data_IF_748162373286
#
_entry.id   IF_748162373286
#
_cell.length_a   1.000
_cell.length_b   1.000
_cell.length_c   1.000
_cell.angle_alpha   90.00
_cell.angle_beta   90.00
_cell.angle_gamma   90.00
#
_symmetry.space_group_name_H-M   'P 1'
#
loop_
_entity.id
_entity.type
_entity.pdbx_description
1 polymer ?
#
# COMPACT_ATOMS: atom_id res chain seq x y z
N UNK A 1 -4.64 18.82 -6.21
CA UNK A 1 -4.24 18.08 -5.69
C UNK A 1 -3.62 16.64 -5.61
N UNK A 2 -2.56 16.19 -4.74
CA UNK A 2 -2.41 14.89 -5.27
C UNK A 2 -2.98 13.90 -4.39
N UNK A 3 -3.82 13.50 -4.51
CA UNK A 3 -4.32 11.96 -3.56
C UNK A 3 -3.91 11.44 -4.20
N UNK A 4 -4.11 9.57 -2.73
CA UNK A 4 -3.55 8.68 -2.74
C UNK A 4 -3.45 7.85 -4.27
N UNK A 5 -4.93 8.13 -4.96
CA UNK A 5 -5.15 7.54 -6.26
C UNK A 5 -4.02 8.13 -7.09
N UNK A 6 -3.65 9.53 -7.11
CA UNK A 6 -2.93 9.75 -7.80
C UNK A 6 -1.49 9.65 -7.72
N UNK A 7 -0.94 9.50 -6.80
CA UNK A 7 0.37 9.62 -6.22
C UNK A 7 0.54 7.79 -6.67
N UNK A 8 -0.44 6.81 -6.19
CA UNK A 8 -0.31 5.50 -6.93
C UNK A 8 -0.24 5.30 -8.34
N UNK A 9 -1.06 6.01 -9.04
CA UNK A 9 -0.79 6.06 -10.79
C UNK A 9 0.31 6.53 -10.98
N UNK A 10 0.67 7.54 -10.25
CA UNK A 10 1.97 8.27 -11.06
C UNK A 10 3.51 6.77 -10.17
N UNK A 11 3.10 6.57 -9.15
CA UNK A 11 4.36 5.09 -9.07
C UNK A 11 4.16 4.10 -10.07
N UNK A 12 2.64 3.43 -10.81
CA UNK A 12 3.14 3.09 -11.49
C UNK A 12 2.91 3.17 -13.00
N UNK A 13 3.31 4.95 -13.17
CA UNK A 13 3.29 5.13 -14.26
C UNK A 13 1.60 5.21 -15.67
N UNK A 14 0.70 5.29 -14.33
CA UNK A 14 -0.82 4.53 -15.16
C UNK A 14 -1.10 6.15 -15.95
N UNK A 15 -1.46 6.15 -17.00
CA UNK A 15 -2.00 7.81 -17.84
C UNK A 15 -3.39 7.52 -18.11
N UNK A 16 -4.05 6.35 -18.42
CA UNK A 16 -5.48 6.18 -18.06
C UNK A 16 -6.54 6.08 -17.10
N UNK A 17 -7.53 6.38 -17.06
CA UNK A 17 -8.86 5.75 -15.98
C UNK A 17 -8.80 4.71 -15.87
N UNK A 18 -8.72 3.96 -16.81
CA UNK A 18 -9.49 2.70 -16.84
C UNK A 18 -9.95 1.75 -15.53
N UNK A 19 -8.54 1.48 -14.76
CA UNK A 19 -8.52 1.37 -13.11
C UNK A 19 -8.85 1.71 -12.16
N UNK A 20 -9.02 2.77 -12.40
CA UNK A 20 -9.14 3.94 -11.23
C UNK A 20 -10.29 2.82 -9.63
N UNK A 21 -11.23 2.57 -10.13
CA UNK A 21 -12.01 2.19 -9.14
C UNK A 21 -11.56 0.76 -8.85
N UNK A 22 -10.74 -0.46 -9.20
CA UNK A 22 -9.84 -1.51 -8.92
C UNK A 22 -8.79 -0.57 -7.69
N UNK A 23 -8.00 0.70 -8.44
CA UNK A 23 -6.89 0.85 -7.55
C UNK A 23 -7.18 1.80 -6.72
N UNK A 24 -8.68 1.87 -6.40
CA UNK A 24 -9.39 2.72 -5.21
C UNK A 24 -9.47 1.75 -4.20
N UNK A 25 -10.15 0.22 -4.45
CA UNK A 25 -10.11 -1.20 -4.04
C UNK A 25 -8.64 -1.14 -3.07
N UNK A 26 -7.30 -1.63 -4.12
CA UNK A 26 -6.71 -2.01 -3.56
C UNK A 26 -6.07 -0.54 -2.62
N UNK A 27 -6.17 0.70 -2.77
CA UNK A 27 -5.82 1.62 -1.74
C UNK A 27 -6.70 1.35 -0.39
N UNK A 28 -7.63 1.40 -0.29
CA UNK A 28 -8.41 1.04 0.83
C UNK A 28 -7.87 -0.03 1.67
N UNK A 29 -7.16 -1.48 0.61
CA UNK A 29 -6.97 -2.26 1.52
C UNK A 29 -5.74 -2.37 2.23
N UNK A 30 -5.29 -1.46 1.20
CA UNK A 30 -3.40 -0.98 1.69
C UNK A 30 -3.84 -0.05 3.01
N UNK A 31 -4.29 0.80 3.18
CA UNK A 31 -4.77 1.29 4.36
C UNK A 31 -5.14 0.35 5.70
N UNK A 32 -6.04 -0.19 5.19
CA UNK A 32 -6.37 -1.40 6.23
C UNK A 32 -5.26 -1.71 6.64
N UNK A 33 -4.96 -2.28 6.33
CA UNK A 33 -3.16 -3.06 6.66
C UNK A 33 -2.74 -2.81 7.01
N UNK A 34 -2.13 -0.99 6.80
CA UNK A 34 -0.96 -0.45 7.38
C UNK A 34 -1.92 0.14 8.97
N UNK A 35 -3.15 0.42 8.72
CA UNK A 35 -4.17 1.00 10.36
C UNK A 35 -3.65 -0.26 10.69
N UNK A 36 -3.77 -1.82 10.85
CA UNK A 36 -3.74 -2.67 11.62
C UNK A 36 -2.35 -2.99 11.97
N UNK A 37 -1.39 -2.74 10.50
CA UNK A 37 0.25 -3.03 11.30
C UNK A 37 0.44 -1.96 12.83
N UNK A 38 0.06 -0.79 12.59
CA UNK A 38 0.48 0.16 13.54
C UNK A 38 -0.37 0.16 14.46
N UNK A 39 -1.34 -0.53 14.40
CA UNK A 39 -2.39 -0.89 15.88
C UNK A 39 -3.17 0.58 16.22
N UNK A 40 -3.47 1.00 15.42
CA UNK A 40 -4.41 2.10 14.97
C UNK A 40 -6.32 1.43 15.07
N UNK A 41 -6.87 2.57 15.47
CA UNK A 41 -8.76 1.75 15.41
C UNK A 41 -9.02 2.38 13.71
N UNK A 42 -9.52 1.50 13.04
CA UNK A 42 -9.67 1.49 11.62
C UNK A 42 -10.67 2.58 11.24
N UNK A 43 -10.25 3.42 10.23
CA UNK A 43 -11.06 4.75 9.96
C UNK A 43 -10.02 5.95 10.20
N UNK A 44 -8.75 5.43 10.90
CA UNK A 44 -7.87 6.42 11.61
C UNK A 44 -7.58 7.32 10.56
N UNK A 45 -6.90 6.99 9.50
CA UNK A 45 -6.58 8.11 8.10
C UNK A 45 -7.54 8.35 7.74
N UNK A 46 -8.91 8.36 7.63
CA UNK A 46 -9.49 9.01 6.76
C UNK A 46 -10.04 10.23 7.51
N UNK A 47 -9.60 10.25 9.02
CA UNK A 47 -9.74 11.86 9.89
C UNK A 47 -8.51 12.37 10.26
N UNK A 48 -7.03 11.54 9.89
CA UNK A 48 -6.20 11.97 10.04
C UNK A 48 -5.03 11.92 8.99
N UNK A 49 -4.26 13.18 8.81
CA UNK A 49 -3.18 13.37 7.94
C UNK A 49 -1.94 11.94 8.40
N UNK A 50 -1.90 11.06 7.17
CA UNK A 50 -1.03 9.98 6.78
C UNK A 50 0.35 10.77 7.18
N UNK A 51 1.28 10.11 8.31
CA UNK A 51 2.94 10.23 7.87
C UNK A 51 3.09 9.90 6.76
N UNK A 52 4.29 10.51 6.30
CA UNK A 52 4.92 10.51 4.98
C UNK A 52 5.32 8.82 4.67
N UNK A 53 6.24 8.20 5.70
CA UNK A 53 6.20 7.11 5.71
C UNK A 53 5.52 6.14 5.91
N UNK A 54 4.64 6.08 5.97
CA UNK A 54 3.16 5.34 6.08
C UNK A 54 2.47 5.51 4.85
N UNK A 55 2.17 6.82 4.18
CA UNK A 55 1.97 7.32 3.07
C UNK A 55 2.29 6.38 1.91
N UNK A 56 3.86 6.53 2.27
CA UNK A 56 4.48 5.24 1.29
C UNK A 56 4.89 3.76 1.48
N UNK A 57 4.71 3.67 2.34
CA UNK A 57 3.92 2.04 2.54
C UNK A 57 3.16 2.09 1.41
N UNK A 58 1.79 2.55 2.07
CA UNK A 58 0.39 2.04 1.34
C UNK A 58 0.38 2.37 -0.21
N UNK A 59 1.10 3.73 -0.62
CA UNK A 59 1.38 3.69 -1.83
C UNK A 59 2.51 2.22 -2.97
N UNK A 60 3.42 1.66 -2.02
CA UNK A 60 3.74 0.75 -2.84
C UNK A 60 2.97 -0.62 -2.14
N UNK A 61 2.46 -0.82 -1.33
CA UNK A 61 1.31 -2.10 -1.27
C UNK A 61 0.37 -1.70 -2.34
N UNK A 62 -0.56 -1.12 -2.25
CA UNK A 62 -1.08 -0.58 -3.21
C UNK A 62 -0.69 -0.83 -4.69
N UNK A 63 0.70 -0.40 -5.10
CA UNK A 63 1.07 -0.36 -6.42
C UNK A 63 1.38 -2.51 -6.22
N UNK A 64 1.87 -3.32 -5.58
CA UNK A 64 1.83 -4.70 -5.41
C UNK A 64 1.17 -5.23 -5.83
N UNK A 65 0.47 -4.57 -5.23
CA UNK A 65 -1.33 -5.16 -4.99
C UNK A 65 -1.90 -5.13 -6.55
N UNK A 66 -1.84 -4.40 -7.27
CA UNK A 66 -2.37 -3.75 -8.45
C UNK A 66 -1.50 -4.46 -9.52
N UNK A 67 -0.01 -4.67 -9.39
CA UNK A 67 0.73 -5.50 -10.37
C UNK A 67 0.38 -7.30 -10.12
N UNK A 68 0.20 -7.42 -9.07
CA UNK A 68 0.05 -9.28 -8.67
C UNK A 68 -1.58 -9.48 -8.88
N UNK A 69 -2.12 -8.61 -9.57
CA UNK A 69 -4.07 -8.92 -9.42
C UNK A 69 -4.10 -9.97 -10.56
N UNK A 70 -3.06 -10.06 -11.77
CA UNK A 70 -3.48 -11.17 -12.72
C UNK A 70 -2.52 -12.08 -12.73
N UNK A 71 -3.08 -13.24 -11.84
CA UNK A 71 -2.63 -14.37 -12.18
C UNK A 71 -2.44 -15.25 -13.68
N UNK A 72 -2.61 -14.67 -14.42
CA UNK A 72 -1.99 -14.93 -15.42
C UNK A 72 -0.62 -14.71 -15.86
N UNK A 73 -0.33 -14.25 -14.99
CA UNK A 73 1.54 -13.86 -15.33
C UNK A 73 2.14 -14.97 -14.75
N UNK A 74 1.56 -16.34 -14.30
CA UNK A 74 2.08 -17.03 -13.30
C UNK A 74 3.66 -17.32 -13.47
N UNK A 75 4.02 -17.56 -14.15
CA UNK A 75 5.71 -17.63 -14.42
C UNK A 75 6.18 -16.46 -13.95
N UNK A 76 5.76 -14.84 -14.49
CA UNK A 76 6.18 -13.84 -13.94
C UNK A 76 5.87 -14.15 -12.35
N UNK A 77 5.05 -14.64 -11.90
CA UNK A 77 4.88 -14.35 -10.34
C UNK A 77 5.86 -15.25 -9.90
N UNK A 78 5.78 -16.27 -10.71
CA UNK A 78 6.82 -17.45 -9.46
C UNK A 78 8.33 -16.74 -9.78
N UNK A 79 8.64 -16.26 -10.75
CA UNK A 79 10.22 -15.49 -10.75
C UNK A 79 10.45 -14.49 -10.08
N UNK A 80 8.98 -13.71 -9.21
CA UNK A 80 9.01 -12.40 -8.65
C UNK A 80 8.58 -12.48 -7.26
N UNK A 81 8.47 -14.21 -6.53
CA UNK A 81 8.35 -14.03 -5.13
C UNK A 81 9.36 -14.02 -4.45
N UNK A 82 10.58 -13.71 -4.87
CA UNK A 82 11.26 -13.06 -3.71
C UNK A 82 11.75 -11.57 -3.96
N UNK A 83 10.97 -10.70 -5.23
CA UNK A 83 10.97 -9.27 -5.08
C UNK A 83 9.34 -8.67 -4.23
N UNK A 84 8.21 -10.17 -4.23
CA UNK A 84 7.08 -9.92 -3.75
C UNK A 84 7.65 -9.76 -2.39
N UNK A 85 8.08 -10.86 -1.65
CA UNK A 85 8.75 -10.60 -0.25
C UNK A 85 9.39 -9.27 0.33
N UNK A 86 10.19 -9.16 -0.64
CA UNK A 86 11.00 -7.64 -0.64
C UNK A 86 10.17 -6.83 -0.53
N UNK A 87 9.13 -6.46 -0.86
CA UNK A 87 8.31 -5.52 -1.56
C UNK A 87 7.52 -5.70 0.26
N UNK A 88 7.07 -6.56 0.88
CA UNK A 88 6.81 -6.66 1.81
C UNK A 88 7.39 -6.13 3.12
N UNK A 89 8.67 -7.00 3.28
CA UNK A 89 9.19 -6.45 4.19
C UNK A 89 9.65 -4.88 4.14
N UNK A 90 9.87 -4.04 2.88
CA UNK A 90 10.17 -2.89 3.19
C UNK A 90 8.58 -1.94 3.78
N UNK A 91 7.47 -2.56 2.82
CA UNK A 91 6.36 -2.03 3.04
C UNK A 91 6.01 -2.02 4.95
N UNK A 92 6.86 -3.31 5.38
CA UNK A 92 6.22 -3.31 7.12
C UNK A 92 7.80 -2.85 7.79
N UNK A 93 8.57 -2.56 7.06
CA UNK A 93 9.31 -1.69 8.10
C UNK A 93 8.93 -0.34 8.26
N UNK A 94 8.76 0.09 6.68
CA UNK A 94 7.98 1.90 6.85
C UNK A 94 7.08 1.50 7.84
N UNK A 95 6.04 0.90 8.17
CA UNK A 95 4.96 1.08 8.66
C UNK A 95 5.13 1.24 9.99
N UNK A 96 6.17 -0.04 10.36
CA UNK A 96 7.31 0.05 12.00
C UNK A 96 7.45 1.41 12.18
N UNK A 97 7.81 2.04 11.48
CA UNK A 97 8.61 3.35 11.78
C UNK A 97 7.35 4.62 12.15
N UNK A 98 6.28 4.21 12.32
CA UNK A 98 4.91 5.11 12.25
C UNK A 98 4.49 4.62 13.37
N UNK A 99 4.65 3.21 14.12
CA UNK A 99 3.83 2.77 14.69
C UNK A 99 3.70 2.92 16.01
N UNK A 100 2.34 3.31 17.06
CA UNK A 100 2.16 3.88 17.93
C UNK A 100 3.03 3.24 19.07
N UNK A 101 4.52 3.29 19.57
CA UNK A 101 4.84 2.61 20.59
C UNK A 101 4.56 2.99 22.10
N UNK A 102 3.52 3.95 22.30
CA UNK A 102 2.95 4.25 23.25
C UNK A 102 1.70 2.93 24.08
N UNK A 103 1.89 2.21 22.75
CA UNK A 103 -0.15 1.58 23.46
C UNK A 103 0.67 0.54 23.99
N UNK A 104 2.02 -0.39 24.16
CA UNK A 104 2.12 -1.29 24.44
C UNK A 104 3.29 -0.78 26.24
N UNK A 105 3.39 0.25 26.18
CA UNK A 105 4.02 0.71 27.56
C UNK A 105 3.74 0.59 29.32
#
# INVERSE_FOLDING_TARGET
MNTLLDKVKANLILEHDADDELLQQYIAAAVSYAESYQHLTAGTYEAAVMPPTTEQAVIMLASHLYESRDGSTGGFFADNVQAGQQTWAVVNTLLRLDRDWKVGV
#
